data_IF_045048791627
#
_entry.id   IF_045048791627
#
_cell.length_a   1.000
_cell.length_b   1.000
_cell.length_c   1.000
_cell.angle_alpha   90.00
_cell.angle_beta   90.00
_cell.angle_gamma   90.00
#
_symmetry.space_group_name_H-M   'P 1'
#
loop_
_entity.id
_entity.type
_entity.pdbx_description
1 polymer ?
#
# COMPACT_ATOMS: atom_id res chain seq x y z
N UNK A 1 0.31 18.52 6.92
CA UNK A 1 0.83 17.26 5.81
C UNK A 1 2.63 17.07 6.54
N UNK A 2 2.59 16.25 7.15
CA UNK A 2 3.95 15.54 8.00
C UNK A 2 4.64 15.55 6.35
N UNK A 3 5.97 15.07 6.90
CA UNK A 3 7.14 14.59 6.40
C UNK A 3 6.76 12.62 6.45
N UNK A 4 6.11 12.41 7.40
CA UNK A 4 6.26 11.41 8.37
C UNK A 4 4.92 10.46 7.34
N UNK A 5 3.88 10.98 7.18
CA UNK A 5 2.48 10.79 6.47
C UNK A 5 3.33 10.04 4.91
N UNK A 6 4.11 11.18 4.51
CA UNK A 6 4.87 10.62 3.18
C UNK A 6 5.60 9.79 3.21
N UNK A 7 5.99 9.68 4.05
CA UNK A 7 7.41 8.03 3.74
C UNK A 7 6.69 7.00 4.43
N UNK A 8 5.22 7.06 5.05
CA UNK A 8 4.40 5.79 5.50
C UNK A 8 3.26 5.60 4.09
N UNK A 9 3.06 6.58 2.91
CA UNK A 9 2.48 6.17 1.82
C UNK A 9 3.26 5.76 1.44
N UNK A 10 4.71 5.89 0.68
CA UNK A 10 5.48 5.41 0.29
C UNK A 10 5.97 4.11 0.05
N UNK A 11 5.81 3.49 1.53
CA UNK A 11 5.64 2.26 2.22
C UNK A 11 4.32 1.40 1.78
N UNK A 12 3.74 1.66 2.27
CA UNK A 12 2.15 1.25 1.39
C UNK A 12 1.23 1.32 -0.05
N UNK A 13 2.70 1.47 -0.93
CA UNK A 13 1.73 1.24 -2.35
C UNK A 13 0.61 0.22 -2.72
N UNK A 14 -0.27 0.78 -3.90
CA UNK A 14 -1.21 0.02 -4.32
C UNK A 14 -0.13 -1.08 -5.05
N UNK A 15 -1.04 -2.41 -4.91
CA UNK A 15 -0.44 -3.60 -5.41
C UNK A 15 0.27 -4.44 -4.42
N UNK A 16 0.92 -4.12 -3.26
CA UNK A 16 1.43 -4.31 -2.33
C UNK A 16 0.18 -5.86 -2.00
N UNK A 17 0.98 -7.10 -1.76
CA UNK A 17 0.84 -8.04 -0.89
C UNK A 17 0.77 -7.70 1.10
N UNK A 18 -0.33 -7.71 1.39
CA UNK A 18 -0.13 -7.92 2.89
C UNK A 18 -0.94 -8.73 4.02
N UNK A 19 -0.56 -9.07 4.78
CA UNK A 19 -1.40 -9.73 5.96
C UNK A 19 -2.50 -9.12 6.40
N UNK A 20 -2.89 -9.30 7.28
CA UNK A 20 -3.65 -8.80 8.52
C UNK A 20 -3.07 -9.35 9.66
N UNK A 21 -2.41 -8.77 10.72
CA UNK A 21 -1.68 -9.18 11.81
C UNK A 21 -2.75 -9.89 13.17
N UNK A 22 -3.79 -9.39 13.23
CA UNK A 22 -4.95 -10.39 13.54
C UNK A 22 -5.71 -11.05 13.72
N UNK A 23 -5.56 -11.44 12.02
CA UNK A 23 -5.97 -12.65 11.36
C UNK A 23 -4.89 -13.44 10.53
N UNK A 24 -3.52 -13.98 10.93
CA UNK A 24 -2.58 -14.63 10.51
C UNK A 24 -3.38 -15.86 9.54
N UNK A 25 -2.72 -15.64 8.24
CA UNK A 25 -2.99 -16.73 7.04
C UNK A 25 -4.40 -15.45 6.14
N UNK A 26 -4.88 -14.44 6.70
CA UNK A 26 -5.83 -13.91 5.65
C UNK A 26 -4.93 -12.81 4.71
N UNK A 27 -4.61 -13.03 3.74
CA UNK A 27 -3.59 -12.11 2.97
C UNK A 27 -4.55 -11.30 1.94
N UNK A 28 -4.26 -10.23 1.32
CA UNK A 28 -4.97 -9.24 0.70
C UNK A 28 -3.76 -8.69 0.00
N UNK A 29 -4.67 -7.40 -1.02
CA UNK A 29 -3.78 -6.42 -2.16
C UNK A 29 -4.48 -5.40 -1.46
N UNK A 30 -3.30 -4.19 -1.56
CA UNK A 30 -3.47 -3.12 -1.08
C UNK A 30 -3.86 -2.53 -2.68
N UNK A 31 -5.23 -1.76 -2.57
CA UNK A 31 -5.74 -0.94 -3.61
C UNK A 31 -5.56 0.22 -3.44
N UNK A 32 -5.73 1.03 -2.14
CA UNK A 32 -5.09 2.23 -2.32
C UNK A 32 -4.51 2.92 -1.13
N UNK A 33 -4.02 3.95 -0.93
CA UNK A 33 -3.55 4.84 0.54
C UNK A 33 -4.30 6.52 -0.01
N UNK A 34 -5.47 6.60 0.99
CA UNK A 34 -5.86 7.48 0.96
C UNK A 34 -5.50 8.86 2.56
N UNK A 35 -4.89 9.51 1.91
CA UNK A 35 -4.24 10.56 2.74
C UNK A 35 -5.08 11.17 3.71
N UNK A 36 -6.19 11.54 2.95
CA UNK A 36 -7.87 11.92 3.55
C UNK A 36 -8.51 11.18 4.46
N UNK A 37 -8.32 9.90 4.45
CA UNK A 37 -9.14 9.28 5.36
C UNK A 37 -8.23 8.76 6.28
N UNK A 38 -8.92 8.24 8.10
CA UNK A 38 -8.47 7.78 8.73
C UNK A 38 -9.63 6.31 9.36
N UNK A 39 -9.22 5.39 9.10
CA UNK A 39 -7.93 4.52 8.09
C UNK A 39 -7.59 4.73 7.02
N UNK A 40 -6.31 4.81 6.47
CA UNK A 40 -5.86 5.32 4.96
C UNK A 40 -5.54 4.17 4.06
N UNK A 41 -5.56 2.96 4.47
CA UNK A 41 -5.48 2.11 3.61
C UNK A 41 -6.64 1.36 3.12
N UNK A 42 -7.17 1.06 2.11
CA UNK A 42 -8.09 0.28 1.67
C UNK A 42 -7.09 -1.01 1.12
N UNK A 43 -7.61 -2.31 1.16
CA UNK A 43 -7.61 -3.40 0.43
C UNK A 43 -8.67 -3.90 -0.25
N UNK A 44 -8.47 -4.81 -1.27
CA UNK A 44 -9.64 -5.10 -2.53
C UNK A 44 -10.62 -6.09 -1.82
N UNK A 45 -10.42 -6.68 -0.81
CA UNK A 45 -11.42 -8.09 -0.32
C UNK A 45 -12.15 -7.62 0.86
N UNK A 46 -11.13 -6.09 1.61
CA UNK A 46 -11.54 -6.39 3.24
C UNK A 46 -12.61 -5.20 2.61
N UNK A 47 -13.61 -5.36 3.79
CA UNK A 47 -14.38 -4.28 3.95
C UNK A 47 -14.75 -2.99 4.32
N UNK A 48 -13.47 -2.91 4.95
CA UNK A 48 -12.93 -1.36 5.96
C UNK A 48 -11.90 -1.26 5.17
N UNK A 49 -11.42 -0.33 5.54
CA UNK A 49 -10.34 0.64 5.43
C UNK A 49 -8.97 0.30 7.15
N UNK A 50 -7.63 0.13 6.49
CA UNK A 50 -7.07 -0.43 7.70
C UNK A 50 -5.47 0.69 8.21
N UNK A 51 -5.09 0.35 9.08
CA UNK A 51 -4.34 1.38 9.53
C UNK A 51 -2.78 0.39 9.04
N UNK A 52 -1.59 1.43 8.60
CA UNK A 52 -0.32 0.88 8.86
C UNK A 52 -0.05 -0.87 10.02
N UNK A 53 -0.25 0.06 10.80
CA UNK A 53 0.53 -0.66 11.94
C UNK A 53 -0.39 -2.30 11.95
N UNK A 54 -1.66 -2.44 11.71
CA UNK A 54 -2.44 -3.78 11.58
C UNK A 54 -1.66 -4.51 10.37
N UNK A 55 -1.41 -4.41 9.22
CA UNK A 55 -0.81 -4.69 8.07
C UNK A 55 0.51 -5.44 8.98
N UNK A 56 0.98 -6.32 7.67
CA UNK A 56 2.28 -6.61 7.41
C UNK A 56 2.34 -7.03 5.80
N UNK A 57 3.41 -6.46 5.34
CA UNK A 57 4.38 -6.54 4.32
C UNK A 57 4.22 -7.99 3.89
N UNK A 58 3.83 -8.90 3.20
CA UNK A 58 4.43 -10.32 2.59
C UNK A 58 5.23 -10.32 1.39
N UNK A 59 4.45 -9.41 0.08
CA UNK A 59 5.39 -9.27 -1.55
C UNK A 59 5.07 -7.80 -1.31
N UNK A 60 6.28 -7.65 -2.17
CA UNK A 60 6.11 -6.39 -3.02
C UNK A 60 6.80 -6.89 -4.65
N UNK A 61 6.22 -7.93 -5.17
CA UNK A 61 6.56 -7.94 -6.50
C UNK A 61 5.35 -7.63 -7.20
N UNK A 62 4.88 -7.54 -6.81
CA UNK A 62 3.22 -6.56 -7.61
C UNK A 62 3.31 -5.07 -7.70
N UNK A 63 3.86 -4.29 -7.11
CA UNK A 63 3.76 -3.07 -7.06
C UNK A 63 4.38 -2.44 -8.59
N UNK A 64 3.72 -1.75 -9.14
CA UNK A 64 3.73 -0.85 -10.37
C UNK A 64 4.17 0.42 -9.82
N UNK A 65 5.48 0.61 -9.29
CA UNK A 65 6.31 1.08 -9.47
C UNK A 65 6.10 2.25 -10.93
N UNK A 66 6.10 3.58 -11.13
CA UNK A 66 6.35 4.53 -12.50
C UNK A 66 7.68 3.69 -13.22
N UNK A 67 6.97 3.13 -14.06
CA UNK A 67 8.23 2.72 -15.23
C UNK A 67 9.03 4.04 -15.72
N UNK A 68 9.92 4.12 -15.81
CA UNK A 68 10.97 5.54 -15.48
C UNK A 68 11.48 5.00 -17.91
N UNK A 69 10.51 5.78 -18.36
CA UNK A 69 10.37 5.94 -19.65
C UNK A 69 11.86 6.96 -20.25
N UNK A 70 12.94 6.40 -20.15
CA UNK A 70 13.97 7.46 -20.97
C UNK A 70 13.69 7.56 -22.15
N UNK A 71 13.66 9.00 -22.48
CA UNK A 71 13.27 9.67 -24.06
C UNK A 71 14.80 9.65 -24.43
N UNK A 72 15.10 8.88 -24.82
CA UNK A 72 16.40 9.00 -25.85
C UNK A 72 16.03 9.76 -27.40
N UNK A 73 16.34 11.03 -26.98
CA UNK A 73 16.25 12.10 -28.22
C UNK A 73 17.31 11.79 -29.29
N UNK A 74 17.15 11.19 -30.38
CA UNK A 74 17.56 10.80 -31.40
C UNK A 74 17.03 12.07 -32.29
#
# INVERSE_FOLDING_TARGET
>A
MSQIDWEEAFEYLPGLVVELKSRPGVIDTIAAYDLTMVPPIWLEKDPRPRYPHELQIVSRERVQACQLVETVNS
#
